data_IF_884904025071
#
_entry.id   IF_884904025071
#
_cell.length_a   1.000
_cell.length_b   1.000
_cell.length_c   1.000
_cell.angle_alpha   90.00
_cell.angle_beta   90.00
_cell.angle_gamma   90.00
#
_symmetry.space_group_name_H-M   'P 1'
#
loop_
_entity.id
_entity.type
_entity.pdbx_description
1 polymer ?
#
# COMPACT_ATOMS: atom_id res chain seq x y z
N UNK A 1 5.64 17.79 12.51
CA UNK A 1 4.63 16.27 11.87
C UNK A 1 3.41 16.50 12.55
N UNK A 2 2.44 16.66 11.48
CA UNK A 2 0.77 16.93 11.78
C UNK A 2 0.61 15.82 12.27
N UNK A 3 -0.64 15.38 13.32
CA UNK A 3 -1.58 14.24 13.78
C UNK A 3 -2.14 13.90 12.82
N UNK A 4 -2.18 12.61 12.36
CA UNK A 4 -3.18 12.39 11.27
C UNK A 4 -4.58 12.20 11.66
N UNK A 5 -5.40 11.86 10.81
CA UNK A 5 -7.09 12.11 11.55
C UNK A 5 -7.54 10.99 12.06
N UNK A 6 -6.84 9.47 12.39
CA UNK A 6 -6.77 8.57 13.51
C UNK A 6 -6.87 9.49 14.72
N UNK A 7 -5.74 10.18 15.03
CA UNK A 7 -5.15 10.24 16.16
C UNK A 7 -6.13 11.66 16.59
N UNK A 8 -6.57 12.27 15.35
CA UNK A 8 -7.60 13.45 15.54
C UNK A 8 -9.12 13.07 16.45
N UNK A 9 -9.19 11.92 15.78
CA UNK A 9 -10.43 11.25 16.42
C UNK A 9 -10.49 10.85 17.51
N UNK A 10 -9.27 10.27 18.19
CA UNK A 10 -8.99 9.54 19.36
C UNK A 10 -9.16 10.91 20.51
N UNK A 11 -8.10 11.80 20.02
CA UNK A 11 -8.23 13.17 21.07
C UNK A 11 -9.76 13.58 21.05
N UNK A 12 -10.31 14.01 19.73
CA UNK A 12 -12.15 14.75 20.12
C UNK A 12 -12.66 13.53 20.67
N UNK A 13 -12.78 12.01 21.06
CA UNK A 13 -13.50 11.16 21.77
C UNK A 13 -13.73 10.88 23.06
N UNK A 14 -12.17 11.32 23.30
CA UNK A 14 -11.53 11.39 24.79
C UNK A 14 -11.85 12.60 25.54
N UNK A 15 -12.35 13.99 24.76
CA UNK A 15 -12.72 14.79 25.44
C UNK A 15 -14.50 14.97 25.86
N UNK A 16 -14.72 14.74 27.17
CA UNK A 16 -16.17 14.91 27.87
C UNK A 16 -16.96 15.74 26.91
N UNK A 17 -18.04 15.44 26.38
CA UNK A 17 -19.45 16.08 26.27
C UNK A 17 -20.06 17.20 27.39
N UNK A 18 -20.37 18.45 26.55
CA UNK A 18 -20.88 19.08 27.48
C UNK A 18 -22.49 19.01 27.70
N UNK A 19 -23.08 18.59 29.39
CA UNK A 19 -23.65 17.80 29.63
C UNK A 19 -25.17 19.26 29.30
N UNK A 20 -24.78 19.98 29.64
CA UNK A 20 -25.96 21.36 29.40
C UNK A 20 -26.24 21.53 28.20
N UNK A 21 -25.22 21.76 26.95
CA UNK A 21 -25.44 21.99 25.50
C UNK A 21 -25.61 20.86 25.08
N UNK A 22 -25.57 19.47 25.40
CA UNK A 22 -26.28 18.24 25.60
C UNK A 22 -27.58 18.09 25.74
N UNK A 23 -27.90 18.72 26.74
CA UNK A 23 -29.47 18.60 27.32
C UNK A 23 -30.89 19.55 26.84
N UNK A 24 -30.10 21.21 26.55
CA UNK A 24 -30.83 22.47 26.79
C UNK A 24 -30.38 22.64 25.34
N UNK A 25 -29.61 22.22 24.13
CA UNK A 25 -28.78 23.36 23.54
C UNK A 25 -28.39 24.64 23.35
N UNK A 26 -27.97 24.93 24.39
CA UNK A 26 -27.49 26.07 25.23
C UNK A 26 -26.54 25.74 26.33
N UNK A 27 -25.56 26.43 26.30
CA UNK A 27 -24.28 26.38 27.32
C UNK A 27 -24.44 27.42 28.01
N UNK A 28 -24.16 27.83 29.42
CA UNK A 28 -23.64 29.00 29.99
C UNK A 28 -22.76 29.83 29.84
N UNK A 29 -21.45 28.52 29.92
CA UNK A 29 -19.91 29.47 29.46
C UNK A 29 -19.79 29.74 27.65
N UNK A 30 -20.89 29.15 26.98
CA UNK A 30 -20.57 30.00 25.49
C UNK A 30 -19.71 29.25 24.65
N UNK A 31 -18.91 29.45 24.16
CA UNK A 31 -17.08 29.47 23.18
C UNK A 31 -16.19 29.05 24.23
N UNK A 32 -16.28 29.18 25.05
CA UNK A 32 -14.98 28.67 26.58
C UNK A 32 -15.38 27.82 27.01
N UNK A 33 -16.83 27.43 26.77
CA UNK A 33 -16.81 25.76 27.42
C UNK A 33 -15.52 24.62 27.60
N UNK A 34 -15.02 24.31 28.87
CA UNK A 34 -14.26 23.53 28.60
C UNK A 34 -14.38 21.58 28.31
N UNK A 35 -15.90 21.71 27.86
CA UNK A 35 -16.50 20.63 27.55
C UNK A 35 -17.02 20.61 25.82
N UNK A 36 -17.06 19.51 25.68
CA UNK A 36 -17.27 19.26 23.51
C UNK A 36 -18.17 19.72 23.83
N UNK A 37 -18.90 20.69 23.20
CA UNK A 37 -20.14 21.48 22.22
C UNK A 37 -20.24 19.96 20.87
N UNK A 38 -20.59 19.19 21.09
CA UNK A 38 -21.04 18.68 20.15
C UNK A 38 -22.73 18.41 19.09
N UNK A 39 -22.35 19.19 18.41
CA UNK A 39 -23.91 19.11 17.67
C UNK A 39 -23.34 17.72 16.81
N UNK A 40 -24.20 17.38 17.09
CA UNK A 40 -24.73 15.63 16.78
C UNK A 40 -23.93 15.11 15.45
N UNK A 41 -23.58 16.21 14.25
CA UNK A 41 -22.84 15.58 13.12
C UNK A 41 -21.12 15.21 13.25
N UNK A 42 -20.49 16.37 14.11
CA UNK A 42 -19.34 16.38 14.11
C UNK A 42 -18.21 14.86 14.35
N UNK A 43 -19.20 13.80 15.24
CA UNK A 43 -17.90 12.80 15.52
C UNK A 43 -18.66 11.74 14.47
N UNK A 44 -19.93 11.47 14.03
CA UNK A 44 -20.41 11.33 12.47
C UNK A 44 -19.61 11.03 11.36
N UNK A 45 -19.17 12.54 11.18
CA UNK A 45 -17.88 12.98 10.25
C UNK A 45 -16.97 12.58 10.14
N UNK A 46 -15.91 12.51 11.34
CA UNK A 46 -14.66 12.55 11.25
C UNK A 46 -14.69 10.68 11.37
N UNK A 47 -15.73 9.66 11.96
CA UNK A 47 -15.51 8.53 11.42
C UNK A 47 -16.04 8.15 10.19
N UNK A 48 -16.74 9.05 9.54
CA UNK A 48 -16.62 8.59 7.63
C UNK A 48 -15.47 9.26 7.49
N UNK A 49 -15.05 10.10 7.33
CA UNK A 49 -13.30 10.44 7.08
C UNK A 49 -12.24 9.34 7.49
N UNK A 50 -12.32 8.69 8.68
CA UNK A 50 -11.50 7.34 8.86
C UNK A 50 -11.77 6.37 7.97
N UNK A 51 -12.98 5.68 7.69
CA UNK A 51 -13.21 5.17 7.00
C UNK A 51 -12.78 4.94 5.55
N UNK A 52 -12.89 6.35 5.26
CA UNK A 52 -12.69 6.74 3.76
C UNK A 52 -11.29 6.78 4.29
N UNK A 53 -10.37 6.97 5.08
CA UNK A 53 -8.98 6.83 4.68
C UNK A 53 -8.32 5.48 5.28
N UNK A 54 -8.89 4.58 5.77
CA UNK A 54 -9.32 3.82 5.31
C UNK A 54 -9.16 2.76 4.11
N UNK A 55 -10.20 3.00 3.85
CA UNK A 55 -10.67 2.47 2.44
C UNK A 55 -9.82 2.88 1.41
N UNK A 56 -9.18 4.15 0.97
CA UNK A 56 -8.19 4.83 0.19
C UNK A 56 -6.78 3.85 0.58
N UNK A 57 -6.80 3.59 1.72
CA UNK A 57 -5.09 2.87 1.69
C UNK A 57 -5.51 1.12 1.09
N UNK A 58 -6.63 0.65 2.06
CA UNK A 58 -6.71 -0.63 1.58
C UNK A 58 -7.35 -0.87 0.06
N UNK A 59 -7.95 0.12 -0.67
CA UNK A 59 -7.94 -0.05 -2.28
C UNK A 59 -6.98 -0.84 -2.66
N UNK A 60 -7.33 -1.90 -3.18
CA UNK A 60 -6.69 -2.42 -4.27
C UNK A 60 -5.33 -2.23 -5.01
N UNK A 61 -4.02 -1.80 -5.76
CA UNK A 61 -3.88 -1.10 -7.01
C UNK A 61 -5.16 -2.09 -8.00
N UNK A 62 -5.37 -0.79 -8.75
CA UNK A 62 -6.44 -2.09 -9.88
C UNK A 62 -5.35 -2.64 -10.64
N UNK A 63 -5.87 -3.77 -10.55
CA UNK A 63 -4.97 -4.79 -11.66
C UNK A 63 -5.72 -4.75 -12.87
N UNK A 64 -6.36 -4.18 -13.03
CA UNK A 64 -7.33 -4.12 -14.71
C UNK A 64 -5.75 -2.83 -15.01
N UNK A 65 -5.47 -1.51 -14.65
CA UNK A 65 -4.06 -0.74 -15.27
C UNK A 65 -2.38 -1.45 -14.77
N UNK A 66 -2.23 -2.55 -15.49
CA UNK A 66 -1.32 -3.01 -15.33
C UNK A 66 -0.74 -1.66 -16.54
N UNK A 67 0.23 -1.29 -15.80
CA UNK A 67 0.69 0.54 -16.51
C UNK A 67 1.76 -0.13 -17.57
N UNK A 68 1.30 -0.27 -18.77
CA UNK A 68 2.09 -0.06 -19.93
C UNK A 68 3.07 0.06 -19.63
N UNK A 69 3.54 1.27 -19.30
CA UNK A 69 4.70 1.74 -18.77
C UNK A 69 5.67 1.32 -17.16
N UNK A 70 5.10 0.34 -16.62
CA UNK A 70 5.96 -0.55 -15.49
C UNK A 70 7.66 -0.83 -16.05
N UNK A 71 7.85 -1.53 -17.06
CA UNK A 71 8.92 -1.72 -17.86
C UNK A 71 10.00 -0.18 -17.87
N UNK A 72 8.93 0.71 -18.86
CA UNK A 72 9.67 1.92 -18.92
C UNK A 72 10.29 2.76 -17.79
N UNK A 73 9.10 2.55 -16.67
CA UNK A 73 9.77 3.43 -15.42
C UNK A 73 10.94 2.47 -14.79
N UNK A 74 10.96 1.90 -14.47
CA UNK A 74 11.91 0.14 -13.96
C UNK A 74 13.36 0.61 -15.03
N UNK A 75 13.27 0.69 -16.24
CA UNK A 75 14.45 0.72 -17.22
C UNK A 75 14.90 2.64 -16.68
N UNK A 76 13.82 3.38 -16.26
CA UNK A 76 14.32 5.06 -16.07
C UNK A 76 14.90 4.83 -15.02
N UNK A 77 14.35 4.25 -13.84
CA UNK A 77 15.07 4.02 -12.79
C UNK A 77 16.98 3.66 -13.26
N UNK A 78 17.06 2.39 -13.61
CA UNK A 78 18.34 1.74 -13.90
C UNK A 78 19.02 2.61 -14.59
N UNK A 79 18.54 3.44 -15.48
CA UNK A 79 19.02 4.55 -16.94
C UNK A 79 19.76 5.46 -15.83
N UNK A 80 19.03 6.46 -14.49
CA UNK A 80 19.00 7.50 -13.92
C UNK A 80 19.88 7.25 -12.47
N UNK A 81 19.87 5.73 -12.36
CA UNK A 81 20.94 5.34 -11.16
C UNK A 81 22.54 5.60 -11.43
N UNK A 82 23.28 6.77 -10.24
CA UNK A 82 24.13 6.90 -10.60
C UNK A 82 24.95 5.34 -11.10
N UNK A 83 25.97 6.02 -12.08
CA UNK A 83 26.66 4.76 -12.88
C UNK A 83 27.95 4.61 -11.70
N UNK A 84 28.21 4.10 -10.34
CA UNK A 84 28.96 3.56 -10.36
C UNK A 84 30.21 2.40 -10.99
N UNK A 85 30.68 3.23 -12.12
CA UNK A 85 31.89 2.41 -12.97
C UNK A 85 32.49 2.14 -12.14
N UNK A 86 32.19 0.58 -11.72
CA UNK A 86 33.25 -0.57 -11.24
C UNK A 86 33.59 -1.16 -12.47
N UNK A 87 35.15 -0.86 -12.34
CA UNK A 87 35.99 -1.19 -13.53
C UNK A 87 35.84 -2.50 -13.98
N UNK A 88 36.52 -2.25 -16.21
CA UNK A 88 35.73 -3.69 -16.66
C UNK A 88 37.15 -4.64 -15.86
N UNK A 89 36.16 -6.07 -16.35
CA UNK A 89 37.26 -7.21 -16.05
C UNK A 89 37.28 -7.76 -14.74
N UNK A 90 35.93 -8.00 -14.06
CA UNK A 90 35.73 -9.55 -13.52
C UNK A 90 34.75 -9.92 -13.74
N UNK A 91 34.11 -10.59 -15.01
CA UNK A 91 33.52 -11.19 -14.99
C UNK A 91 32.98 -12.30 -13.90
N UNK A 92 31.61 -10.98 -13.69
CA UNK A 92 30.54 -12.09 -12.20
C UNK A 92 30.69 -13.24 -12.20
N UNK A 93 31.13 -14.07 -12.19
CA UNK A 93 31.11 -15.61 -12.38
C UNK A 93 30.05 -15.47 -11.39
N UNK A 94 28.68 -15.76 -11.34
CA UNK A 94 27.79 -16.33 -11.05
C UNK A 94 27.68 -17.45 -10.74
N UNK A 95 28.05 -17.63 -9.03
CA UNK A 95 28.30 -18.91 -8.76
C UNK A 95 27.07 -19.39 -7.84
N UNK A 96 26.32 -20.31 -8.45
CA UNK A 96 25.11 -20.99 -8.21
C UNK A 96 25.54 -21.63 -6.98
N UNK A 97 24.52 -21.14 -5.67
CA UNK A 97 24.84 -22.34 -4.12
C UNK A 97 24.67 -23.75 -4.94
N UNK A 98 25.55 -24.54 -3.84
CA UNK A 98 26.19 -25.83 -4.45
C UNK A 98 25.12 -26.79 -3.83
N UNK A 99 23.81 -26.84 -3.44
CA UNK A 99 22.84 -27.37 -2.76
C UNK A 99 21.78 -26.94 -4.28
N UNK A 100 21.95 -26.23 -5.51
CA UNK A 100 21.23 -25.84 -6.42
C UNK A 100 21.01 -27.38 -7.02
N UNK A 101 19.53 -28.15 -6.61
CA UNK A 101 19.24 -28.97 -8.15
C UNK A 101 20.27 -28.24 -9.41
N UNK A 102 21.01 -29.19 -10.38
CA UNK A 102 20.82 -28.89 -11.44
C UNK A 102 19.99 -28.78 -12.32
N UNK A 103 20.19 -27.96 -13.69
CA UNK A 103 18.34 -27.59 -14.45
C UNK A 103 18.17 -28.49 -14.95
N UNK A 104 18.96 -29.63 -15.36
CA UNK A 104 18.41 -31.08 -15.81
C UNK A 104 17.87 -31.82 -14.84
N UNK A 105 17.72 -31.78 -13.60
CA UNK A 105 17.01 -32.64 -12.89
C UNK A 105 15.76 -31.75 -12.06
N UNK A 106 15.27 -30.48 -12.47
CA UNK A 106 14.56 -29.89 -11.83
C UNK A 106 12.84 -30.10 -12.86
N UNK A 107 12.26 -30.35 -12.04
CA UNK A 107 10.53 -31.13 -12.99
C UNK A 107 10.31 -30.05 -14.54
N UNK A 108 9.77 -30.92 -15.26
CA UNK A 108 9.82 -30.04 -16.55
C UNK A 108 8.62 -29.11 -16.49
N UNK A 109 8.00 -28.91 -15.56
CA UNK A 109 7.21 -27.60 -15.10
C UNK A 109 8.03 -25.73 -15.05
N UNK A 110 9.49 -26.33 -14.34
CA UNK A 110 10.44 -25.14 -14.16
C UNK A 110 10.75 -25.32 -14.97
N UNK A 111 11.23 -26.05 -16.08
CA UNK A 111 12.16 -25.67 -17.46
C UNK A 111 11.93 -24.23 -18.01
N UNK A 112 12.79 -23.67 -18.38
CA UNK A 112 12.63 -22.03 -19.47
C UNK A 112 11.83 -22.81 -20.64
N UNK A 113 10.68 -22.13 -20.87
CA UNK A 113 10.21 -22.47 -22.38
C UNK A 113 11.19 -22.66 -23.35
N UNK A 114 11.29 -23.59 -24.49
CA UNK A 114 12.13 -23.73 -25.66
C UNK A 114 11.96 -22.59 -26.19
N UNK A 115 12.91 -22.03 -27.03
CA UNK A 115 12.76 -20.71 -27.95
C UNK A 115 11.52 -21.13 -29.00
N UNK A 116 11.64 -21.86 -29.38
CA UNK A 116 10.29 -22.87 -30.27
C UNK A 116 9.40 -23.16 -29.11
N UNK A 117 7.56 -22.84 -29.31
CA UNK A 117 7.12 -22.86 -28.07
C UNK A 117 6.46 -24.48 -28.40
N UNK A 118 6.23 -24.87 -26.80
CA UNK A 118 5.81 -26.30 -26.40
C UNK A 118 4.98 -26.64 -27.57
N UNK A 119 5.09 -27.80 -27.98
CA UNK A 119 3.59 -29.03 -28.64
C UNK A 119 2.80 -28.85 -28.18
N UNK A 120 1.25 -28.22 -28.34
CA UNK A 120 0.38 -28.83 -27.54
C UNK A 120 -0.17 -30.21 -27.80
N UNK A 121 0.22 -30.92 -26.14
CA UNK A 121 -0.17 -31.90 -26.19
C UNK A 121 -1.67 -32.06 -26.85
N UNK A 122 -1.74 -33.07 -27.18
CA UNK A 122 -3.21 -33.53 -27.67
C UNK A 122 -3.96 -33.53 -26.33
N UNK A 123 -5.49 -33.15 -26.23
CA UNK A 123 -6.18 -33.22 -25.29
C UNK A 123 -6.62 -35.15 -25.35
N UNK A 124 -6.26 -35.61 -23.83
CA UNK A 124 -6.89 -36.89 -23.82
C UNK A 124 -8.39 -36.96 -23.41
N UNK A 125 -9.08 -37.42 -24.46
CA UNK A 125 -10.56 -37.93 -24.25
C UNK A 125 -10.88 -38.62 -23.66
#
# INVERSE_FOLDING_TARGET
>A
MFPGAAAILLDEQNKWPCRKFLLTGQCDFGPNCRFFHCQSDNLQELSIQVEEERRARERPPDITEFPEGHLEKRAKWLSSAPSSRAEPNRATVFQSPVDWTPVQELAPSLWAPPPRRWPLKPSIQ
#
